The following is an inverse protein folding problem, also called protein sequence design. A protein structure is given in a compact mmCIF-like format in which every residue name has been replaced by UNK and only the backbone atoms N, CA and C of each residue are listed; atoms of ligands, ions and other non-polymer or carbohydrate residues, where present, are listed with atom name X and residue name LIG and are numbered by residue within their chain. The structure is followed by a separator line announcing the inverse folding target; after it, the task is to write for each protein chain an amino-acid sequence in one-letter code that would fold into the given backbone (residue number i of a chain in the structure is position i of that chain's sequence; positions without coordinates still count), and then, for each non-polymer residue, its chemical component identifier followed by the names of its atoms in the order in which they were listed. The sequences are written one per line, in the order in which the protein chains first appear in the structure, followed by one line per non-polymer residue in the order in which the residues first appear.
data_IF_172786575570
#
_entry.id   IF_172786575570
#
_cell.length_a   1.000
_cell.length_b   1.000
_cell.length_c   1.000
_cell.angle_alpha   90.00
_cell.angle_beta   90.00
_cell.angle_gamma   90.00
#
_symmetry.space_group_name_H-M   'P 1'
#
loop_
_entity.id
_entity.type
_entity.pdbx_description
1 polymer ?
#
# COMPACT_ATOMS: atom_id res chain seq x y z
N UNK A 1 9.92 -7.56 -14.75
CA UNK A 1 9.39 -6.37 -14.17
C UNK A 1 9.83 -5.56 -13.53
N UNK A 2 9.97 -4.65 -13.20
CA UNK A 2 10.18 -4.12 -11.97
C UNK A 2 9.21 -3.67 -10.88
N UNK A 3 9.32 -4.71 -9.51
CA UNK A 3 8.47 -4.06 -8.47
C UNK A 3 8.37 -2.47 -8.67
N UNK A 4 6.96 -2.00 -8.32
CA UNK A 4 6.61 -0.83 -7.84
C UNK A 4 7.68 -0.03 -7.60
N UNK A 5 8.01 0.90 -7.20
CA UNK A 5 8.68 1.47 -6.10
C UNK A 5 7.72 2.54 -4.88
N UNK A 6 8.30 2.94 -3.99
CA UNK A 6 7.32 3.82 -3.05
C UNK A 6 6.26 4.96 -3.92
N UNK A 7 5.94 5.41 -3.71
CA UNK A 7 4.88 5.49 -2.26
C UNK A 7 4.27 4.40 -1.82
N UNK A 8 4.10 3.45 -0.84
CA UNK A 8 2.85 2.97 -0.64
C UNK A 8 1.83 3.42 0.48
N UNK A 9 0.34 3.16 0.53
CA UNK A 9 -0.08 3.51 1.46
C UNK A 9 -1.16 2.66 1.96
N UNK A 10 -1.41 2.54 3.62
CA UNK A 10 -1.69 1.76 4.72
C UNK A 10 -2.78 2.37 5.23
N UNK A 11 -4.22 1.38 5.49
CA UNK A 11 -5.00 2.29 6.39
C UNK A 11 -4.81 1.40 7.59
N UNK A 12 -4.46 3.05 8.41
CA UNK A 12 -3.91 2.55 10.20
C UNK A 12 -4.88 0.97 11.11
N UNK A 13 -5.83 1.12 10.55
CA UNK A 13 -6.88 0.27 11.12
C UNK A 13 -6.85 -1.44 10.12
N UNK A 14 -5.61 -1.22 9.39
CA UNK A 14 -5.96 -2.38 8.48
C UNK A 14 -4.54 -3.05 8.48
N UNK A 15 -4.11 -3.91 8.41
CA UNK A 15 -2.72 -4.65 8.67
C UNK A 15 -2.26 -4.88 7.14
N UNK A 16 -2.52 -4.47 6.06
CA UNK A 16 -2.50 -4.53 5.16
C UNK A 16 -1.82 -3.62 4.30
N UNK A 17 -1.01 -3.33 3.36
CA UNK A 17 -0.31 -2.00 2.71
C UNK A 17 -0.63 -2.30 0.95
N UNK A 18 -0.81 -1.10 0.53
CA UNK A 18 -1.43 -1.01 -1.07
C UNK A 18 -0.16 0.34 -1.76
N UNK A 19 0.42 -0.26 -2.98
CA UNK A 19 0.99 0.48 -3.80
C UNK A 19 0.10 1.84 -4.07
N UNK A 20 0.79 3.33 -4.40
CA UNK A 20 0.27 3.88 -5.13
C UNK A 20 -0.45 3.67 -6.40
N UNK A 21 0.50 3.05 -7.32
CA UNK A 21 0.23 2.78 -8.39
C UNK A 21 -0.07 1.91 -9.17
N UNK A 22 -0.15 0.45 -8.33
CA UNK A 22 -0.39 -0.79 -8.52
C UNK A 22 -1.62 -1.42 -7.70
N UNK A 23 -2.20 -0.61 -7.48
CA UNK A 23 -3.61 -0.65 -6.50
C UNK A 23 -4.72 -0.07 -6.38
N UNK A 24 -5.49 -0.88 -7.45
CA UNK A 24 -6.79 0.57 -7.10
C UNK A 24 -7.65 0.73 -5.76
N UNK A 25 -7.54 0.08 -4.92
CA UNK A 25 -8.19 0.21 -3.04
C UNK A 25 -7.36 0.86 -2.61
N UNK A 26 -6.25 2.07 -2.99
CA UNK A 26 -5.86 2.61 -2.44
C UNK A 26 -6.77 3.90 -1.97
N UNK A 27 -7.78 4.29 -0.86
CA UNK A 27 -8.24 4.76 -1.00
C UNK A 27 -7.78 6.54 -0.56
N UNK A 28 -6.43 6.66 -1.15
CA UNK A 28 -5.86 7.86 -0.64
C UNK A 28 -6.47 9.01 -1.70
N UNK A 29 -6.60 9.82 -1.46
CA UNK A 29 -6.52 11.30 -0.19
C UNK A 29 -7.53 10.77 1.15
N UNK A 30 -7.63 10.08 2.16
CA UNK A 30 -8.78 9.60 3.72
C UNK A 30 -7.66 9.58 4.10
N UNK A 31 -7.83 10.17 5.24
CA UNK A 31 -7.31 10.82 6.72
C UNK A 31 -6.45 9.47 7.56
N UNK A 32 -7.67 8.04 7.29
CA UNK A 32 -7.20 6.92 7.91
C UNK A 32 -6.20 6.06 7.29
N UNK A 33 -5.94 6.92 6.28
CA UNK A 33 -4.54 5.86 5.40
C UNK A 33 -3.50 6.89 5.53
N UNK A 34 -2.43 6.42 5.75
CA UNK A 34 -1.15 7.07 6.29
C UNK A 34 -0.06 6.36 4.55
N UNK A 35 0.40 7.51 4.15
CA UNK A 35 1.32 7.50 3.03
C UNK A 35 3.02 7.08 3.96
N UNK A 36 3.29 6.19 3.50
CA UNK A 36 4.86 5.49 3.70
C UNK A 36 5.87 5.46 2.08
N UNK A 37 7.19 5.97 2.32
CA UNK A 37 8.06 5.80 0.95
C UNK A 37 8.93 4.62 1.24
N UNK A 38 8.66 4.19 2.85
CA UNK A 38 9.46 2.35 3.19
C UNK A 38 8.56 1.32 3.17
N UNK A 39 8.67 0.53 3.18
CA UNK A 39 7.72 -0.93 2.93
C UNK A 39 7.29 -1.33 4.23
N UNK A 40 6.05 -1.40 4.51
CA UNK A 40 6.20 -1.79 5.91
C UNK A 40 5.93 -3.01 6.45
N UNK A 41 7.40 -3.26 7.22
CA UNK A 41 7.62 -4.51 7.35
C UNK A 41 6.94 -5.55 8.95
N UNK A 42 6.24 -4.09 9.47
CA UNK A 42 5.17 -4.88 9.91
C UNK A 42 3.08 -5.53 8.92
N UNK A 43 3.01 -5.09 8.29
CA UNK A 43 2.24 -5.02 7.58
C UNK A 43 2.38 -5.67 6.09
N UNK A 44 1.00 -6.94 6.04
CA UNK A 44 1.19 -7.35 4.46
C UNK A 44 0.32 -6.61 3.62
N UNK A 45 1.43 -7.04 2.56
CA UNK A 45 0.73 -6.49 0.84
C UNK A 45 -0.62 -7.08 0.57
N UNK A 46 -1.42 -5.96 0.36
CA UNK A 46 -2.58 -6.42 -0.07
C UNK A 46 -2.68 -7.54 -1.13
N UNK A 47 -3.71 -8.37 -1.43
CA UNK A 47 -4.03 -9.41 -2.07
C UNK A 47 -3.59 -9.07 -3.86
N UNK A 48 -4.42 -7.86 -4.00
CA UNK A 48 -4.22 -7.48 -5.28
C UNK A 48 -3.01 -7.03 -6.01
N UNK A 49 -2.04 -6.49 -4.63
CA UNK A 49 -0.85 -6.01 -5.04
C UNK A 49 0.14 -6.97 -5.10
N UNK A 50 -0.40 -8.18 -4.25
CA UNK A 50 0.50 -9.70 -4.30
C UNK A 50 0.24 -10.42 -5.60
N UNK A 51 -1.17 -9.71 -6.13
CA UNK A 51 -1.15 -11.08 -7.77
C UNK A 51 -0.87 -10.38 -9.02
N UNK A 52 -0.16 -8.79 -8.66
CA UNK A 52 0.23 -8.04 -9.55
C UNK A 52 2.22 -8.13 -9.70
#
# INVERSE_FOLDING_TARGET
MSQPKAPYYYKKSSDTYHWETSCSKNHHPDPNWEKVYDKPSNREQCNECKAK
#
